data_IF_071268628899
#
_entry.id   IF_071268628899
#
_cell.length_a   1.000
_cell.length_b   1.000
_cell.length_c   1.000
_cell.angle_alpha   90.00
_cell.angle_beta   90.00
_cell.angle_gamma   90.00
#
_symmetry.space_group_name_H-M   'P 1'
#
loop_
_entity.id
_entity.type
_entity.pdbx_description
1 polymer ?
#
# COMPACT_ATOMS: atom_id res chain seq x y z
N UNK A 1 -19.98 6.12 -4.99
CA UNK A 1 -19.25 5.05 -4.58
C UNK A 1 -18.41 3.96 -4.91
N UNK A 2 -17.21 3.82 -5.23
CA UNK A 2 -16.29 2.67 -5.87
C UNK A 2 -16.57 1.84 -4.84
N UNK A 3 -16.96 0.14 -5.75
CA UNK A 3 -17.47 -0.91 -4.71
C UNK A 3 -15.95 -2.13 -4.93
N UNK A 4 -15.39 -1.60 -6.00
CA UNK A 4 -13.74 -2.29 -6.22
C UNK A 4 -13.25 -1.87 -6.84
N UNK A 5 -11.50 -2.12 -6.43
CA UNK A 5 -10.32 -1.74 -6.99
C UNK A 5 -9.90 -2.73 -8.40
N UNK A 6 -9.53 -2.93 -9.86
CA UNK A 6 -9.20 -3.89 -10.46
C UNK A 6 -7.76 -3.01 -10.58
N UNK A 7 -6.71 -4.55 -10.68
CA UNK A 7 -5.30 -3.87 -10.60
C UNK A 7 -5.72 -4.88 -12.38
N UNK A 8 -5.69 -4.22 -13.40
CA UNK A 8 -5.28 -4.85 -14.60
C UNK A 8 -3.91 -5.51 -14.63
N UNK A 9 -3.92 -6.96 -15.37
CA UNK A 9 -3.32 -7.38 -15.85
C UNK A 9 -1.97 -6.85 -16.45
N UNK A 10 -2.29 -5.35 -17.40
CA UNK A 10 -1.28 -4.81 -17.64
C UNK A 10 -0.70 -4.09 -17.31
N UNK A 11 -1.05 -3.97 -15.68
CA UNK A 11 -0.07 -3.26 -14.86
C UNK A 11 0.78 -4.42 -14.07
N UNK A 12 0.17 -5.40 -13.90
CA UNK A 12 0.96 -6.31 -13.24
C UNK A 12 2.08 -6.85 -14.08
N UNK A 13 2.04 -6.84 -15.32
CA UNK A 13 3.08 -6.96 -16.06
C UNK A 13 4.22 -5.98 -16.54
N UNK A 14 3.85 -4.49 -16.13
CA UNK A 14 4.69 -3.60 -16.01
C UNK A 14 5.30 -3.79 -14.46
N UNK A 15 4.64 -4.14 -13.48
CA UNK A 15 5.86 -4.39 -12.24
C UNK A 15 6.74 -5.76 -12.45
N UNK A 16 6.19 -6.57 -12.84
CA UNK A 16 6.94 -7.86 -13.19
C UNK A 16 8.38 -7.36 -14.19
N UNK A 17 8.35 -6.04 -15.19
CA UNK A 17 8.99 -5.66 -15.86
C UNK A 17 10.01 -5.10 -15.34
N UNK A 18 9.51 -4.16 -14.15
CA UNK A 18 10.38 -3.01 -13.76
C UNK A 18 11.10 -3.77 -12.16
N UNK A 19 10.03 -4.90 -11.83
CA UNK A 19 10.79 -6.07 -11.01
C UNK A 19 12.56 -6.77 -11.76
N UNK A 20 12.23 -7.22 -13.24
CA UNK A 20 13.43 -7.74 -13.63
C UNK A 20 14.32 -6.65 -14.38
N UNK A 21 13.96 -5.56 -14.36
CA UNK A 21 14.76 -4.31 -14.75
C UNK A 21 15.41 -3.70 -13.20
N UNK A 22 15.18 -3.88 -12.23
CA UNK A 22 16.15 -2.94 -11.45
C UNK A 22 16.06 -4.03 -10.17
N UNK A 23 17.16 -4.41 -9.88
CA UNK A 23 17.47 -4.89 -9.01
C UNK A 23 17.53 -4.25 -7.92
N UNK A 24 17.22 -2.92 -6.98
CA UNK A 24 17.24 -2.45 -6.16
C UNK A 24 15.44 -1.71 -5.82
N UNK A 25 15.36 -1.30 -4.71
CA UNK A 25 13.73 -1.23 -4.14
C UNK A 25 13.17 0.17 -5.21
N UNK A 26 11.95 -0.40 -5.49
CA UNK A 26 11.28 0.87 -6.27
C UNK A 26 9.65 1.14 -5.92
N UNK A 27 9.62 2.19 -5.20
CA UNK A 27 8.13 2.50 -5.43
C UNK A 27 7.81 3.49 -6.10
N UNK A 28 6.23 2.93 -6.17
CA UNK A 28 5.05 4.29 -7.33
C UNK A 28 4.00 4.30 -6.41
N UNK A 29 2.98 5.39 -6.54
CA UNK A 29 1.89 6.03 -6.31
C UNK A 29 0.76 5.21 -6.85
N UNK A 30 -0.08 4.83 -6.36
CA UNK A 30 -1.30 4.25 -7.31
C UNK A 30 -2.73 5.34 -6.93
N UNK A 31 -3.35 5.31 -8.45
CA UNK A 31 -4.52 5.97 -8.13
C UNK A 31 -5.40 5.52 -9.17
N UNK A 32 -7.06 5.44 -9.46
CA UNK A 32 -8.12 5.61 -9.87
C UNK A 32 -8.20 5.97 -11.01
N UNK A 33 -8.56 5.86 -11.89
CA UNK A 33 -8.91 5.67 -13.33
C UNK A 33 -10.93 4.54 -13.62
N UNK A 34 -11.60 5.41 -12.89
CA UNK A 34 -12.67 4.75 -12.90
C UNK A 34 -12.54 3.64 -11.57
N UNK A 35 -12.67 2.41 -11.87
CA UNK A 35 -12.22 1.38 -10.45
C UNK A 35 -10.91 0.83 -10.99
N UNK A 36 -10.23 1.34 -12.37
CA UNK A 36 -9.03 0.68 -12.65
C UNK A 36 -8.14 1.30 -12.15
N UNK A 37 -6.58 0.70 -11.01
CA UNK A 37 -5.85 0.86 -11.04
C UNK A 37 -4.92 1.36 -11.97
N UNK A 38 -4.07 3.00 -12.26
CA UNK A 38 -2.86 3.27 -12.45
C UNK A 38 -1.78 3.42 -11.70
N UNK A 39 -0.55 3.31 -12.19
CA UNK A 39 0.51 4.20 -11.05
C UNK A 39 0.93 5.36 -11.86
N UNK A 40 1.48 6.31 -10.97
CA UNK A 40 2.54 7.24 -11.07
C UNK A 40 3.47 7.30 -10.44
N UNK A 41 4.53 8.72 -10.19
CA UNK A 41 5.61 8.76 -9.49
C UNK A 41 6.59 7.41 -9.52
N UNK A 42 7.15 7.48 -9.92
CA UNK A 42 8.08 6.08 -9.79
C UNK A 42 9.73 6.53 -9.28
N UNK A 43 10.27 6.34 -8.17
CA UNK A 43 11.19 6.13 -7.62
C UNK A 43 12.08 4.88 -7.64
N UNK A 44 13.38 5.18 -7.63
CA UNK A 44 14.28 3.92 -7.56
C UNK A 44 15.48 4.46 -6.14
N UNK A 45 15.26 3.56 -5.40
CA UNK A 45 16.11 3.59 -4.05
C UNK A 45 17.03 2.58 -3.73
N UNK A 46 17.98 2.67 -3.00
CA UNK A 46 19.25 1.32 -2.77
C UNK A 46 17.94 0.38 -1.78
N UNK A 47 18.29 -0.83 -1.90
CA UNK A 47 18.12 -1.91 -0.70
C UNK A 47 17.68 -1.53 0.82
N UNK A 48 17.65 0.05 1.12
CA UNK A 48 17.29 0.02 2.36
C UNK A 48 16.58 2.01 2.18
N UNK A 49 17.07 2.23 1.15
CA UNK A 49 16.02 3.61 1.23
C UNK A 49 15.77 4.19 -0.19
N UNK A 50 14.25 3.61 -0.14
CA UNK A 50 13.48 4.38 -1.31
C UNK A 50 12.81 5.54 -0.65
N UNK A 51 12.83 6.78 -1.06
CA UNK A 51 12.07 7.90 -0.84
C UNK A 51 10.49 7.33 -0.79
N UNK A 52 9.49 7.74 -0.12
CA UNK A 52 8.21 7.41 -0.39
C UNK A 52 7.93 8.55 -1.46
N UNK A 53 6.71 8.41 -2.56
CA UNK A 53 6.17 8.96 -3.23
C UNK A 53 4.73 9.71 -2.73
N UNK A 54 5.19 10.95 -2.50
CA UNK A 54 3.84 11.36 -1.88
C UNK A 54 2.47 12.21 -2.96
N UNK A 55 1.44 11.12 -2.57
CA UNK A 55 -0.15 10.93 -3.10
C UNK A 55 -0.47 12.42 -2.90
N UNK A 56 0.02 13.90 -2.35
CA UNK A 56 -1.03 15.06 -2.13
C UNK A 56 -0.92 15.66 -3.39
N UNK A 57 -2.23 15.94 -3.45
CA UNK A 57 -2.52 16.60 -4.47
C UNK A 57 -2.93 15.74 -6.13
N UNK A 58 -3.00 14.57 -5.68
CA UNK A 58 -3.09 13.97 -7.12
C UNK A 58 -4.31 13.09 -7.00
N UNK A 59 -4.73 13.65 -8.14
CA UNK A 59 -7.07 13.17 -8.04
C UNK A 59 -6.67 11.50 -8.16
N UNK A 60 -7.45 10.83 -6.63
CA UNK A 60 -7.55 9.82 -6.61
C UNK A 60 -6.74 9.09 -6.65
N UNK A 61 -5.77 9.21 -5.76
CA UNK A 61 -4.38 8.32 -5.36
C UNK A 61 -5.35 7.64 -4.09
N UNK A 62 -4.82 6.43 -3.74
CA UNK A 62 -5.59 5.42 -3.60
C UNK A 62 -3.97 4.14 -2.57
N UNK A 63 -2.91 4.95 -2.96
CA UNK A 63 -1.61 4.45 -2.49
C UNK A 63 -1.04 4.03 -2.99
N UNK A 64 -0.02 2.99 -2.58
CA UNK A 64 1.34 2.84 -3.16
C UNK A 64 1.84 1.23 -3.73
N UNK A 65 2.68 1.10 -4.45
CA UNK A 65 3.06 -0.37 -4.56
C UNK A 65 5.00 0.04 -4.37
N UNK A 66 5.24 -0.88 -3.62
CA UNK A 66 6.81 -1.59 -3.29
C UNK A 66 7.25 -2.36 -3.42
N UNK A 67 8.37 -2.62 -4.49
CA UNK A 67 9.24 -3.32 -4.58
C UNK A 67 10.25 -3.53 -3.26
N UNK A 68 10.43 -5.68 -2.93
CA UNK A 68 11.35 -6.16 -2.31
C UNK A 68 12.07 -6.70 -3.41
N UNK A 69 13.73 -6.60 -3.91
CA UNK A 69 14.15 -7.22 -4.58
C UNK A 69 14.74 -8.65 -3.89
N UNK A 70 14.17 -9.42 -3.08
CA UNK A 70 13.86 -10.67 -1.66
C UNK A 70 12.74 -11.60 -2.40
N UNK A 71 13.09 -12.90 -2.56
CA UNK A 71 11.84 -13.78 -2.61
C UNK A 71 10.99 -13.68 -1.32
N UNK A 72 9.95 -13.92 -1.60
CA UNK A 72 8.57 -14.51 -0.52
C UNK A 72 9.27 -15.01 0.52
N UNK A 73 9.13 -14.99 1.93
CA UNK A 73 9.11 -16.19 2.78
C UNK A 73 7.48 -16.00 2.58
N UNK A 74 6.72 -17.46 3.18
CA UNK A 74 5.23 -17.74 3.44
C UNK A 74 4.81 -16.69 4.20
N UNK A 75 5.13 -15.94 5.04
CA UNK A 75 4.33 -14.48 5.45
C UNK A 75 5.16 -13.43 5.34
N UNK A 76 4.85 -12.69 4.59
CA UNK A 76 5.11 -11.21 3.66
C UNK A 76 4.92 -10.35 4.87
N UNK A 77 5.55 -10.06 5.62
CA UNK A 77 5.14 -8.91 6.98
C UNK A 77 5.77 -7.27 6.27
N UNK A 78 5.05 -6.86 6.01
CA UNK A 78 5.46 -4.82 5.67
C UNK A 78 6.42 -4.72 6.90
N UNK A 79 7.85 -3.80 6.21
CA UNK A 79 8.44 -3.83 7.41
C UNK A 79 7.58 -2.47 7.90
N UNK A 80 8.02 -2.37 9.65
CA UNK A 80 7.97 -0.97 10.62
C UNK A 80 7.25 0.52 9.52
N UNK A 81 8.29 0.41 9.08
CA UNK A 81 8.51 1.82 7.45
C UNK A 81 7.37 1.71 6.88
N UNK A 82 7.23 0.40 6.55
CA UNK A 82 6.19 0.39 5.61
C UNK A 82 4.86 0.41 6.00
N UNK A 83 4.72 0.03 7.12
CA UNK A 83 3.41 0.82 8.21
C UNK A 83 3.43 2.04 8.63
N UNK A 84 4.42 2.28 9.17
CA UNK A 84 4.00 3.81 9.39
C UNK A 84 3.84 4.69 7.98
N UNK A 85 4.58 4.66 6.77
CA UNK A 85 4.15 5.40 5.39
C UNK A 85 3.12 5.12 5.18
N UNK A 86 2.45 3.49 4.96
CA UNK A 86 1.02 3.50 4.85
C UNK A 86 0.28 4.14 5.52
N UNK A 87 0.01 4.28 6.98
CA UNK A 87 -0.92 5.19 7.93
C UNK A 87 -0.48 7.01 7.69
N UNK A 88 0.52 7.38 7.50
CA UNK A 88 0.33 8.64 7.09
C UNK A 88 -0.14 8.76 5.45
N UNK A 89 -0.15 8.08 4.51
CA UNK A 89 -0.58 8.46 3.70
C UNK A 89 -1.92 8.14 3.79
N UNK A 90 -2.85 7.16 4.45
CA UNK A 90 -4.31 7.02 4.99
C UNK A 90 -4.67 8.28 5.28
N UNK A 91 -3.95 8.94 6.67
CA UNK A 91 -4.45 9.78 7.39
C UNK A 91 -4.37 11.13 6.61
N UNK A 92 -3.37 11.39 5.75
CA UNK A 92 -3.10 12.63 5.62
C UNK A 92 -3.38 12.98 3.87
N UNK A 93 -3.10 11.79 2.68
CA UNK A 93 -3.30 12.19 1.72
C UNK A 93 -4.44 11.50 0.73
N UNK A 94 -4.69 10.68 1.29
CA UNK A 94 -6.07 10.24 0.33
C UNK A 94 -7.48 10.09 0.76
N UNK A 95 -7.82 10.75 -0.05
CA UNK A 95 -9.38 11.41 0.32
C UNK A 95 -10.12 10.64 1.13
N UNK A 96 -11.26 10.70 1.95
CA UNK A 96 -11.98 9.90 2.74
C UNK A 96 -13.36 9.34 2.15
N UNK A 97 -13.30 9.34 1.08
CA UNK A 97 -14.27 8.40 0.09
C UNK A 97 -13.50 7.32 -0.44
N UNK A 98 -12.33 7.00 -0.57
CA UNK A 98 -11.54 6.03 -0.85
C UNK A 98 -10.89 5.12 0.33
N UNK A 99 -11.02 3.86 -0.02
CA UNK A 99 -10.01 2.91 0.53
C UNK A 99 -8.39 3.02 0.01
N UNK A 100 -7.17 3.47 1.35
CA UNK A 100 -6.02 3.17 1.51
C UNK A 100 -6.17 1.58 0.78
N UNK A 101 -4.89 1.35 -0.04
CA UNK A 101 -5.10 -0.23 -0.39
C UNK A 101 -3.49 -0.13 -0.81
N UNK A 102 -2.96 -0.61 -0.40
CA UNK A 102 -0.81 -0.68 -0.58
C UNK A 102 -0.19 -2.24 -0.83
N UNK A 103 0.58 -2.35 -1.76
CA UNK A 103 1.34 -3.29 -2.65
C UNK A 103 2.78 -3.30 -2.06
N UNK A 104 3.24 -5.01 -1.69
CA UNK A 104 4.64 -5.07 -1.88
C UNK A 104 4.64 -6.15 -2.73
N UNK A 105 5.71 -6.07 -3.82
CA UNK A 105 6.04 -6.92 -4.86
C UNK A 105 7.74 -7.54 -4.76
N UNK A 106 7.50 -9.11 -4.63
CA UNK A 106 8.71 -9.81 -4.76
C UNK A 106 9.43 -10.36 -5.70
N UNK A 107 10.66 -10.17 -5.99
CA UNK A 107 11.50 -10.97 -7.45
C UNK A 107 10.90 -12.09 -7.31
N UNK A 108 10.12 -13.35 -6.64
CA UNK A 108 9.44 -14.13 -7.42
C UNK A 108 8.01 -14.31 -7.94
N UNK A 109 7.75 -13.31 -8.51
CA UNK A 109 6.64 -12.63 -8.99
C UNK A 109 5.02 -12.82 -8.08
N UNK A 110 5.58 -12.90 -6.68
CA UNK A 110 3.98 -12.79 -5.75
C UNK A 110 4.28 -11.09 -5.34
N UNK A 111 3.05 -10.83 -5.44
CA UNK A 111 2.73 -9.42 -4.74
C UNK A 111 1.60 -10.02 -3.56
N UNK A 112 2.02 -9.34 -2.21
CA UNK A 112 1.39 -9.10 -1.11
C UNK A 112 0.34 -7.45 -1.43
N UNK A 113 -1.13 -7.39 -0.89
CA UNK A 113 -1.54 -6.52 -0.58
C UNK A 113 -1.67 -6.30 1.04
N UNK A 114 -2.44 -5.05 0.83
CA UNK A 114 -3.66 -4.34 2.47
C UNK A 114 -4.30 -3.90 2.21
N UNK A 115 -5.47 -3.05 2.14
CA UNK A 115 -6.55 -2.13 1.79
C UNK A 115 -6.74 -1.86 3.52
N UNK A 116 -6.36 -0.84 3.97
CA UNK A 116 -6.65 -0.23 4.74
C UNK A 116 -8.51 0.44 4.97
N UNK A 117 -9.34 0.44 6.25
CA UNK A 117 -10.79 1.40 5.97
C UNK A 117 -10.48 2.65 5.41
N UNK A 118 -11.28 3.26 5.21
CA UNK A 118 -11.75 4.68 4.84
C UNK A 118 -10.84 5.47 6.11
N UNK A 119 -9.95 6.73 4.87
CA UNK A 119 -9.33 7.64 6.29
C UNK A 119 -10.28 8.10 7.50
N UNK A 120 -10.92 8.57 7.21
CA UNK A 120 -11.89 8.86 8.38
C UNK A 120 -11.72 7.95 10.13
N UNK A 121 -11.87 6.62 9.49
CA UNK A 121 -11.65 5.37 10.30
C UNK A 121 -10.18 5.31 10.71
N UNK A 122 -9.07 5.59 10.36
CA UNK A 122 -8.06 6.00 10.29
C UNK A 122 -7.25 6.58 11.42
N UNK A 123 -7.95 7.78 11.10
CA UNK A 123 -7.78 9.14 11.81
C UNK A 123 -8.06 8.75 13.06
N UNK A 124 -9.81 8.49 13.50
CA UNK A 124 -10.49 8.42 14.81
C UNK A 124 -9.43 7.20 15.46
N UNK A 125 -8.92 6.52 14.96
CA UNK A 125 -8.05 5.14 15.66
C UNK A 125 -6.50 5.82 16.27
N UNK A 126 -5.98 6.48 15.12
CA UNK A 126 -4.59 7.09 15.01
C UNK A 126 -4.78 8.33 16.06
N UNK A 127 -5.79 9.36 16.08
CA UNK A 127 -6.07 9.90 17.35
C UNK A 127 -6.14 9.52 18.71
N UNK A 128 -6.62 8.31 18.93
CA UNK A 128 -7.06 7.90 19.96
C UNK A 128 -5.45 6.78 20.62
N UNK A 129 -4.78 6.54 19.92
CA UNK A 129 -3.40 6.36 19.62
C UNK A 129 -2.57 7.21 20.69
N UNK A 130 -2.38 8.25 19.61
CA UNK A 130 -1.56 9.09 20.01
C UNK A 130 -2.15 10.04 21.39
N UNK A 131 -3.16 10.50 21.66
CA UNK A 131 -3.72 10.49 23.19
C UNK A 131 -3.32 9.71 24.21
N UNK A 132 -2.89 8.65 23.76
CA UNK A 132 -2.08 7.45 24.76
C UNK A 132 -0.95 7.69 25.13
N UNK A 133 -0.35 7.88 23.94
CA UNK A 133 1.07 7.80 23.97
C UNK A 133 2.49 9.25 23.51
N UNK A 134 1.07 10.40 23.28
CA UNK A 134 2.07 11.76 22.86
C UNK A 134 2.90 11.49 22.32
N UNK A 135 2.63 10.41 20.95
CA UNK A 135 4.39 9.99 20.07
C UNK A 135 3.88 9.61 18.65
N UNK A 136 3.95 10.55 17.93
CA UNK A 136 3.51 10.43 16.44
C UNK A 136 3.86 8.75 15.99
N UNK A 137 4.89 8.59 16.24
CA UNK A 137 5.75 7.31 15.65
C UNK A 137 5.04 6.11 16.67
N UNK A 138 5.13 6.21 17.68
CA UNK A 138 4.86 5.33 18.24
C UNK A 138 2.97 4.81 18.04
N UNK A 139 2.29 5.91 17.81
CA UNK A 139 0.98 6.05 17.70
C UNK A 139 0.92 5.32 16.23
N UNK A 140 1.13 5.52 15.40
CA UNK A 140 1.61 4.61 13.93
C UNK A 140 1.84 3.30 13.99
N UNK A 141 2.75 2.80 14.84
CA UNK A 141 3.40 1.51 15.10
C UNK A 141 1.95 0.99 16.02
N UNK A 142 1.68 1.59 17.18
CA UNK A 142 0.60 0.99 17.81
C UNK A 142 -1.37 0.97 16.75
N UNK A 143 -0.90 1.68 16.05
CA UNK A 143 -2.60 1.79 14.84
C UNK A 143 -2.44 0.21 14.02
N UNK A 144 -0.79 0.14 13.18
CA UNK A 144 -0.58 -1.10 12.63
C UNK A 144 -0.74 -2.28 13.54
N UNK A 145 -0.06 -2.18 14.46
CA UNK A 145 -0.54 -3.71 14.91
C UNK A 145 -2.23 -4.22 15.91
N UNK A 146 -2.36 -3.04 15.72
CA UNK A 146 -3.90 -2.99 16.25
C UNK A 146 -4.95 -3.13 15.23
N UNK A 147 -4.43 -2.88 13.36
CA UNK A 147 -5.54 -2.89 12.72
C UNK A 147 -5.18 -4.41 11.93
N UNK A 148 -3.88 -5.06 12.62
CA UNK A 148 -3.70 -6.43 12.37
C UNK A 148 -4.93 -7.45 13.18
N UNK A 149 -4.66 -7.26 14.68
CA UNK A 149 -5.05 -7.74 15.30
C UNK A 149 -6.65 -7.73 15.09
N UNK A 150 -7.56 -6.86 14.85
CA UNK A 150 -8.86 -6.56 14.63
C UNK A 150 -9.21 -6.81 13.37
N UNK A 151 -8.77 -7.81 12.77
CA UNK A 151 -9.08 -7.85 11.47
C UNK A 151 -9.81 -6.92 10.57
N UNK A 152 -9.35 -5.64 10.91
CA UNK A 152 -9.83 -4.74 10.55
C UNK A 152 -9.59 -3.49 9.04
N UNK A 153 -8.50 -4.17 8.59
CA UNK A 153 -8.12 -4.54 6.85
C UNK A 153 -8.27 -5.56 6.18
N UNK A 154 -8.38 -5.67 4.92
CA UNK A 154 -8.25 -6.54 4.08
C UNK A 154 -6.94 -7.19 3.59
N UNK A 155 -6.04 -8.11 3.72
CA UNK A 155 -5.28 -8.25 2.83
C UNK A 155 -5.22 -9.69 2.25
N UNK A 156 -4.02 -9.94 1.50
CA UNK A 156 -3.84 -11.50 0.74
C UNK A 156 -2.35 -11.39 -0.27
N UNK A 157 -2.56 -12.37 -0.56
CA UNK A 157 -1.06 -12.45 -1.42
C UNK A 157 -1.93 -12.96 -2.85
N UNK A 158 -1.36 -12.71 -4.11
CA UNK A 158 -1.27 -13.03 -5.18
C UNK A 158 -0.22 -13.27 -6.06
N UNK A 159 -0.16 -14.18 -7.27
CA UNK A 159 0.96 -14.48 -7.90
C UNK A 159 0.65 -13.34 -9.73
N UNK A 160 1.41 -12.66 -9.68
CA UNK A 160 1.21 -11.15 -10.73
C UNK A 160 1.46 -12.66 -11.89
N UNK A 161 0.72 -11.58 -13.20
CA UNK A 161 0.70 -11.81 -14.70
C UNK A 161 -0.10 -13.11 -14.77
N UNK A 162 -1.33 -13.29 -14.33
CA UNK A 162 -2.13 -14.47 -14.23
C UNK A 162 -3.23 -13.75 -14.90
N UNK A 163 -3.82 -13.16 -14.43
CA UNK A 163 -5.27 -12.09 -14.82
C UNK A 163 -5.44 -11.55 -14.20
N UNK A 164 -6.30 -10.17 -14.15
CA UNK A 164 -6.90 -8.62 -13.72
C UNK A 164 -7.56 -9.40 -11.79
N UNK A 165 -6.89 -8.73 -10.97
CA UNK A 165 -7.28 -9.54 -9.74
C UNK A 165 -7.96 -7.82 -9.27
N UNK A 166 -9.39 -8.16 -8.65
CA UNK A 166 -9.94 -7.22 -8.17
C UNK A 166 -10.01 -7.34 -6.71
N UNK A 167 -10.32 -6.19 -6.09
CA UNK A 167 -10.42 -5.83 -4.67
C UNK A 167 -11.76 -4.95 -4.00
N UNK A 168 -12.68 -5.76 -3.29
CA UNK A 168 -13.41 -5.70 -2.86
C UNK A 168 -13.29 -4.16 -1.52
N UNK A 169 -14.01 -3.12 -1.93
CA UNK A 169 -13.59 -1.98 -1.25
C UNK A 169 -14.41 -2.08 0.32
N UNK A 170 -14.73 -1.74 1.49
CA UNK A 170 -15.12 -1.83 2.81
C UNK A 170 -16.94 -1.00 2.69
#
# INVERSE_FOLDING_TARGET
>A
MVARYILPLSLQLKWIKAAEKYSCEWIAGLKLKGETIEWFGFTLGSESEVKPVSLKGIPKSIGTVHFHPYKHTETPIPSIEDGINWVYHSYWEIADELNPIFFIVFKDKYASWTMFPKPPIIRKTWQGEYIKVKDKEKASINLCLKLLNENTIKTGIFHLGKKDQEFKTF
#
